data_IF_569254449980
#
_entry.id   IF_569254449980
#
_cell.length_a   1.000
_cell.length_b   1.000
_cell.length_c   1.000
_cell.angle_alpha   90.00
_cell.angle_beta   90.00
_cell.angle_gamma   90.00
#
_symmetry.space_group_name_H-M   'P 1'
#
loop_
_entity.id
_entity.type
_entity.pdbx_description
1 polymer ?
#
# COMPACT_ATOMS: atom_id res chain seq x y z
N UNK A 1 -26.57 -46.44 -19.92
CA UNK A 1 -25.48 -45.85 -20.31
C UNK A 1 -24.68 -45.57 -18.63
N UNK A 2 -23.75 -46.61 -18.18
CA UNK A 2 -23.22 -46.20 -16.57
C UNK A 2 -22.44 -45.10 -16.70
N UNK A 3 -22.77 -43.58 -16.36
CA UNK A 3 -21.63 -42.93 -15.96
C UNK A 3 -21.06 -43.19 -14.84
N UNK A 4 -19.69 -43.57 -15.10
CA UNK A 4 -18.59 -43.61 -13.52
C UNK A 4 -19.02 -43.04 -12.55
N UNK A 5 -19.43 -43.01 -11.86
CA UNK A 5 -19.59 -42.36 -10.36
C UNK A 5 -18.08 -41.71 -9.88
N UNK A 6 -17.00 -42.45 -10.80
CA UNK A 6 -15.74 -42.56 -9.82
C UNK A 6 -15.10 -41.11 -10.37
N UNK A 7 -15.47 -40.55 -11.93
CA UNK A 7 -14.94 -39.73 -12.76
C UNK A 7 -15.24 -38.19 -12.66
N UNK A 8 -16.85 -38.41 -11.70
CA UNK A 8 -17.11 -37.15 -11.05
C UNK A 8 -16.77 -36.80 -9.67
N UNK A 9 -16.45 -37.60 -9.30
CA UNK A 9 -15.46 -37.06 -7.39
C UNK A 9 -14.23 -36.36 -8.04
N UNK A 10 -13.57 -36.84 -8.83
CA UNK A 10 -12.01 -36.50 -9.66
C UNK A 10 -11.89 -34.97 -9.96
N UNK A 11 -13.39 -34.79 -11.13
CA UNK A 11 -13.42 -33.55 -11.98
C UNK A 11 -13.92 -32.43 -10.68
N UNK A 12 -14.63 -32.63 -9.79
CA UNK A 12 -15.06 -31.89 -8.75
C UNK A 12 -13.44 -31.17 -7.87
N UNK A 13 -12.79 -32.51 -7.85
CA UNK A 13 -11.39 -32.49 -7.34
C UNK A 13 -10.67 -31.16 -7.76
N UNK A 14 -10.02 -31.05 -8.80
CA UNK A 14 -9.77 -30.86 -9.81
C UNK A 14 -9.94 -29.13 -9.43
N UNK A 15 -11.54 -28.89 -9.39
CA UNK A 15 -12.08 -27.74 -9.61
C UNK A 15 -11.38 -26.84 -8.57
N UNK A 16 -11.51 -27.47 -7.62
CA UNK A 16 -11.54 -26.80 -5.94
C UNK A 16 -9.82 -26.38 -5.88
N UNK A 17 -9.37 -27.92 -6.94
CA UNK A 17 -7.41 -26.49 -6.62
C UNK A 17 -7.12 -25.83 -7.36
N UNK A 18 -8.30 -25.80 -8.53
CA UNK A 18 -7.77 -24.21 -9.53
C UNK A 18 -7.97 -22.79 -8.27
N UNK A 19 -9.11 -22.60 -7.46
CA UNK A 19 -9.47 -21.51 -7.05
C UNK A 19 -8.53 -21.59 -5.72
N UNK A 20 -7.81 -22.48 -5.27
CA UNK A 20 -6.96 -22.20 -4.44
C UNK A 20 -5.54 -21.33 -4.85
N UNK A 21 -5.19 -21.60 -6.03
CA UNK A 21 -3.96 -21.01 -6.69
C UNK A 21 -3.12 -19.50 -7.18
N UNK A 22 -4.92 -18.69 -7.05
CA UNK A 22 -4.61 -17.30 -7.82
C UNK A 22 -4.35 -16.63 -6.53
N UNK A 23 -3.88 -16.48 -5.44
CA UNK A 23 -3.73 -15.95 -4.06
C UNK A 23 -1.86 -16.19 -3.78
N UNK A 24 -1.15 -16.07 -4.78
CA UNK A 24 0.61 -15.74 -4.96
C UNK A 24 0.91 -14.19 -5.34
N UNK A 25 -0.29 -13.26 -5.40
CA UNK A 25 0.03 -12.06 -6.12
C UNK A 25 0.68 -11.26 -5.19
N UNK A 26 2.14 -10.73 -4.83
CA UNK A 26 2.50 -9.88 -4.48
C UNK A 26 2.31 -8.67 -4.67
N UNK A 27 2.68 -7.53 -4.02
CA UNK A 27 2.46 -6.32 -4.00
C UNK A 27 3.01 -5.68 -5.02
N UNK A 28 2.58 -5.70 -5.97
CA UNK A 28 3.18 -4.68 -6.98
C UNK A 28 2.78 -2.94 -7.51
N UNK A 29 3.09 -2.12 -7.41
CA UNK A 29 2.45 -0.45 -7.12
C UNK A 29 1.91 0.15 -8.03
N UNK A 30 2.47 -0.96 -9.58
CA UNK A 30 1.49 -0.56 -10.97
C UNK A 30 0.21 -0.85 -10.84
N UNK A 31 -0.05 -2.71 -9.63
CA UNK A 31 -1.12 -2.86 -10.05
C UNK A 31 -2.27 -2.43 -9.06
N UNK A 32 -1.79 -1.53 -7.71
CA UNK A 32 -2.84 -0.93 -6.77
C UNK A 32 -3.78 -0.37 -7.15
N UNK A 33 -4.99 0.10 -7.12
CA UNK A 33 -5.73 1.34 -7.19
C UNK A 33 -5.11 2.59 -6.65
N UNK A 34 -4.87 3.42 -7.32
CA UNK A 34 -4.67 4.79 -6.78
C UNK A 34 -5.25 5.26 -5.29
N UNK A 35 -6.23 4.95 -4.65
CA UNK A 35 -7.03 5.12 -3.23
C UNK A 35 -6.56 4.02 -2.62
N UNK A 36 -5.48 3.45 -2.93
CA UNK A 36 -4.80 2.44 -2.04
C UNK A 36 -2.91 2.68 -2.20
N UNK A 37 -2.60 3.56 -2.52
CA UNK A 37 -1.59 3.92 -3.31
C UNK A 37 -0.69 4.35 -2.51
N UNK A 38 -0.81 5.19 -1.82
CA UNK A 38 -0.01 5.90 -0.89
C UNK A 38 0.42 5.57 0.06
N UNK A 39 1.46 5.80 1.26
CA UNK A 39 1.27 4.89 2.09
C UNK A 39 1.42 3.06 1.91
N UNK A 40 1.62 2.33 0.37
CA UNK A 40 2.09 1.07 0.12
C UNK A 40 3.29 1.11 0.54
N UNK A 41 3.85 -0.67 0.54
CA UNK A 41 5.05 -0.93 0.23
C UNK A 41 4.58 -2.27 -0.56
N UNK A 42 5.50 -2.52 -1.52
CA UNK A 42 5.71 -3.22 -2.30
C UNK A 42 6.48 -4.62 -2.07
N UNK A 43 5.99 -5.77 -2.63
CA UNK A 43 6.86 -6.72 -2.07
C UNK A 43 8.14 -6.86 -1.99
N UNK A 44 8.80 -5.90 -2.87
CA UNK A 44 10.28 -6.06 -2.79
C UNK A 44 10.27 -5.11 -2.22
N UNK A 45 9.76 -4.45 -0.98
CA UNK A 45 10.30 -3.75 -0.15
C UNK A 45 10.25 -2.00 -0.72
N UNK A 46 10.26 -1.71 -1.89
CA UNK A 46 10.26 -0.56 -2.64
C UNK A 46 8.85 0.26 -1.83
N UNK A 47 9.19 1.24 -1.38
CA UNK A 47 7.19 2.13 -1.08
C UNK A 47 7.04 2.63 -2.54
N UNK A 48 5.41 2.82 -2.56
CA UNK A 48 4.67 3.79 -3.76
C UNK A 48 4.44 4.59 -3.31
N UNK A 49 4.41 5.58 -4.46
CA UNK A 49 3.86 6.58 -4.55
C UNK A 49 2.88 7.08 -5.55
N UNK A 50 1.89 8.02 -5.41
CA UNK A 50 1.16 8.64 -5.75
C UNK A 50 1.82 9.68 -6.74
N UNK A 51 1.79 9.47 -7.74
CA UNK A 51 2.27 10.35 -8.93
C UNK A 51 1.33 11.29 -9.95
N UNK A 52 1.31 12.26 -10.38
CA UNK A 52 0.17 12.91 -11.44
C UNK A 52 1.03 12.78 -12.67
N UNK A 53 -0.54 12.28 -13.93
CA UNK A 53 0.04 11.73 -14.95
C UNK A 53 -1.14 13.10 -16.05
N UNK A 54 -0.23 13.59 -16.64
CA UNK A 54 -1.04 14.28 -18.21
C UNK A 54 -1.88 13.48 -18.58
N UNK A 55 -3.03 13.53 -18.34
CA UNK A 55 -4.38 13.07 -19.04
C UNK A 55 -4.16 12.86 -20.43
N UNK A 56 -4.62 12.14 -21.59
CA UNK A 56 -4.41 12.08 -22.96
C UNK A 56 -5.35 12.92 -23.66
N UNK A 57 -6.43 13.13 -23.07
CA UNK A 57 -7.63 13.88 -23.72
C UNK A 57 -7.87 15.11 -22.89
N UNK A 58 -7.62 16.49 -23.24
CA UNK A 58 -7.95 17.69 -22.96
C UNK A 58 -7.31 18.30 -21.54
N UNK A 59 -6.24 17.24 -21.26
CA UNK A 59 -5.59 18.46 -20.14
C UNK A 59 -5.62 17.98 -18.53
N UNK A 60 -6.38 17.41 -18.40
CA UNK A 60 -6.83 16.76 -17.06
C UNK A 60 -5.41 16.32 -16.65
N UNK A 61 -5.47 16.32 -14.89
CA UNK A 61 -3.97 15.42 -14.04
C UNK A 61 -5.18 13.83 -13.62
N UNK A 62 -4.52 12.59 -14.33
CA UNK A 62 -4.64 11.79 -13.74
C UNK A 62 -3.50 11.53 -12.48
N UNK A 63 -3.96 10.51 -11.87
CA UNK A 63 -3.40 9.60 -10.92
C UNK A 63 -3.00 8.37 -11.41
N UNK A 64 -1.37 8.07 -10.81
CA UNK A 64 -0.75 6.59 -11.27
C UNK A 64 -0.10 6.48 -10.24
N UNK A 65 -0.23 4.98 -9.91
CA UNK A 65 0.90 4.51 -8.82
C UNK A 65 2.10 3.83 -9.24
N UNK A 66 3.26 4.12 -9.21
CA UNK A 66 4.43 4.09 -9.25
C UNK A 66 5.63 4.02 -8.13
N UNK A 67 6.49 3.07 -7.95
CA UNK A 67 7.48 2.13 -7.41
C UNK A 67 8.28 3.22 -7.41
N UNK A 68 8.50 3.64 -6.34
CA UNK A 68 9.55 4.77 -5.64
C UNK A 68 10.57 3.74 -5.48
N UNK A 69 12.24 4.74 -5.59
CA UNK A 69 13.33 4.51 -5.04
C UNK A 69 13.87 3.64 -3.76
N UNK A 70 12.64 4.45 -3.09
CA UNK A 70 13.03 4.30 -1.72
C UNK A 70 12.39 2.93 -1.10
N UNK A 71 13.54 2.04 -0.35
CA UNK A 71 13.36 0.96 0.28
C UNK A 71 13.20 0.77 1.40
N UNK A 72 12.21 0.20 2.52
CA UNK A 72 11.82 0.28 4.03
C UNK A 72 12.56 -0.74 4.42
N UNK A 73 13.23 0.11 5.41
CA UNK A 73 14.51 -0.41 6.88
C UNK A 73 13.60 -1.66 7.29
N UNK A 74 12.25 -1.31 7.89
CA UNK A 74 11.25 -2.09 8.33
C UNK A 74 10.66 -3.09 7.73
N UNK A 75 11.51 -4.55 7.78
CA UNK A 75 11.34 -5.56 7.17
C UNK A 75 9.17 -6.28 7.36
N UNK A 76 8.95 -5.57 8.62
CA UNK A 76 7.53 -6.31 8.69
C UNK A 76 6.44 -5.48 8.24
N UNK A 77 6.89 -4.52 7.15
CA UNK A 77 5.99 -3.54 6.80
C UNK A 77 6.37 -3.80 5.13
N UNK A 78 7.02 -5.02 4.74
CA UNK A 78 7.02 -5.20 3.27
C UNK A 78 6.07 -5.63 3.16
N UNK A 79 5.26 -5.30 1.65
CA UNK A 79 4.10 -6.25 0.88
C UNK A 79 2.73 -5.40 2.01
N UNK A 80 2.68 -4.22 2.35
CA UNK A 80 1.99 -3.81 3.38
C UNK A 80 1.17 -2.69 2.81
N UNK A 81 -0.13 -2.51 3.07
CA UNK A 81 -0.63 -1.75 2.86
C UNK A 81 -1.72 -1.16 4.49
N UNK A 82 -1.22 0.27 4.49
CA UNK A 82 -2.02 0.77 5.42
C UNK A 82 -3.26 0.95 5.74
N UNK A 83 -4.37 0.57 6.69
CA UNK A 83 -5.33 0.51 6.65
C UNK A 83 -6.40 1.84 6.60
N UNK A 84 -7.74 2.35 6.10
CA UNK A 84 -8.20 3.43 6.45
C UNK A 84 -8.22 4.25 7.86
N UNK A 85 -8.37 2.90 9.16
CA UNK A 85 -8.46 3.47 9.97
C UNK A 85 -7.20 4.09 10.97
N UNK A 86 -5.84 3.78 9.93
CA UNK A 86 -4.46 4.22 10.18
C UNK A 86 -4.58 5.55 9.11
N UNK A 87 -5.00 5.65 8.42
CA UNK A 87 -4.56 7.04 7.54
C UNK A 87 -5.46 7.97 8.52
N UNK A 88 -6.84 7.57 8.54
CA UNK A 88 -7.53 8.50 9.67
C UNK A 88 -6.98 9.40 11.15
N UNK A 89 -6.68 7.82 11.93
CA UNK A 89 -5.86 8.25 12.76
C UNK A 89 -4.44 8.61 12.99
N UNK A 90 -3.29 9.01 11.93
CA UNK A 90 -2.34 9.38 11.46
C UNK A 90 -3.07 10.91 11.15
N UNK A 91 -4.03 11.34 10.49
CA UNK A 91 -4.05 12.40 10.12
C UNK A 91 -3.72 12.75 8.74
N UNK A 92 -3.52 11.61 8.13
CA UNK A 92 -2.71 11.33 6.37
C UNK A 92 -4.07 11.24 5.59
N UNK A 93 -3.29 11.43 4.23
CA UNK A 93 -4.65 11.57 2.98
C UNK A 93 -3.84 10.63 2.15
N UNK A 94 -4.69 9.54 1.50
CA UNK A 94 -4.35 8.49 0.68
C UNK A 94 -3.96 9.46 -0.58
N UNK A 95 -4.48 10.29 -1.20
CA UNK A 95 -4.49 11.49 -2.22
C UNK A 95 -3.23 11.59 -1.97
N UNK A 96 -2.54 11.59 -0.98
CA UNK A 96 -1.12 12.83 -1.22
C UNK A 96 0.04 12.44 -2.31
N UNK A 97 0.34 13.14 -2.97
CA UNK A 97 0.81 13.21 -4.35
C UNK A 97 2.40 13.63 -3.55
N UNK A 98 3.35 13.11 -3.80
CA UNK A 98 4.77 12.82 -2.65
C UNK A 98 4.60 13.45 -1.58
N UNK A 99 5.63 13.28 -0.71
CA UNK A 99 5.33 13.10 0.86
C UNK A 99 6.66 14.18 0.92
N UNK A 100 5.90 15.11 1.95
CA UNK A 100 7.02 16.02 2.21
C UNK A 100 6.92 15.79 3.88
N UNK A 101 8.65 16.18 3.90
CA UNK A 101 9.06 16.10 5.56
C UNK A 101 8.15 17.86 6.26
N UNK A 102 8.00 18.57 5.38
CA UNK A 102 7.50 20.23 6.04
C UNK A 102 6.03 19.44 6.56
N UNK A 103 5.43 18.46 6.51
CA UNK A 103 4.31 18.50 7.69
C UNK A 103 4.78 17.67 8.41
N UNK A 104 6.10 17.77 9.23
CA UNK A 104 6.71 17.79 10.57
C UNK A 104 6.61 18.69 11.18
N UNK A 105 6.77 19.90 10.28
CA UNK A 105 6.76 20.94 10.85
C UNK A 105 5.04 21.81 11.60
N UNK A 106 4.20 21.02 11.09
CA UNK A 106 2.59 21.92 11.84
C UNK A 106 2.35 20.74 13.04
N UNK A 107 1.97 21.42 13.76
CA UNK A 107 1.31 21.10 15.60
C UNK A 107 0.35 19.70 15.36
N UNK A 108 -1.11 20.35 14.36
CA UNK A 108 -1.86 19.44 14.17
C UNK A 108 -1.44 18.46 14.19
N UNK A 109 -0.45 18.13 13.01
CA UNK A 109 -0.60 16.72 12.27
C UNK A 109 0.23 15.90 13.65
N UNK A 110 1.70 16.40 14.17
CA UNK A 110 2.33 15.94 15.06
C UNK A 110 1.30 15.65 16.22
N UNK A 111 0.24 15.91 16.50
CA UNK A 111 -0.16 15.67 17.97
C UNK A 111 -1.19 14.36 17.24
N UNK A 112 -1.34 14.10 15.81
CA UNK A 112 -2.33 13.05 15.03
C UNK A 112 -0.77 11.85 15.34
N UNK A 113 0.32 11.96 14.55
CA UNK A 113 1.26 10.88 14.26
C UNK A 113 1.30 10.50 15.60
N UNK A 114 2.05 11.02 16.74
CA UNK A 114 2.76 10.67 17.96
C UNK A 114 1.12 10.89 18.60
N UNK A 115 -0.43 10.69 18.88
CA UNK A 115 -1.48 9.37 19.45
C UNK A 115 -1.20 8.02 19.07
N UNK A 116 -1.52 7.69 20.50
CA UNK A 116 -1.25 6.51 21.00
C UNK A 116 -2.10 5.47 19.66
N UNK A 117 -3.40 5.81 18.98
CA UNK A 117 -3.88 5.60 17.74
C UNK A 117 -3.16 4.97 16.58
N UNK A 118 -2.64 6.31 16.69
CA UNK A 118 -1.53 6.24 15.72
C UNK A 118 -0.13 5.59 15.18
N UNK A 119 0.84 5.89 16.67
CA UNK A 119 1.90 5.60 16.94
C UNK A 119 1.91 4.32 17.27
N UNK A 120 1.15 3.63 18.16
CA UNK A 120 1.15 2.14 18.49
C UNK A 120 0.61 1.26 17.58
N UNK A 121 -0.23 1.79 16.43
CA UNK A 121 -1.11 0.45 15.36
C UNK A 121 -0.61 0.91 13.95
N UNK A 122 -0.14 1.66 13.40
CA UNK A 122 0.03 2.72 12.58
C UNK A 122 1.50 2.44 12.07
N UNK A 123 1.81 0.82 11.92
CA UNK A 123 3.71 0.83 11.96
C UNK A 123 3.98 1.85 10.77
N UNK A 124 3.87 1.63 9.64
CA UNK A 124 4.43 1.81 8.39
C UNK A 124 3.94 3.86 8.07
N UNK A 125 3.22 3.78 8.73
CA UNK A 125 2.85 5.91 8.71
C UNK A 125 3.74 6.56 9.37
N UNK A 126 4.25 5.56 10.90
CA UNK A 126 5.24 6.06 11.71
C UNK A 126 6.70 5.89 11.26
N UNK A 127 6.75 4.50 10.70
CA UNK A 127 8.09 4.70 9.89
C UNK A 127 8.53 5.58 9.32
N UNK A 128 8.02 5.83 8.02
CA UNK A 128 7.67 6.71 6.49
C UNK A 128 8.31 7.61 7.36
N UNK A 129 7.50 8.37 8.21
CA UNK A 129 7.44 9.90 8.94
C UNK A 129 8.79 9.99 9.89
N UNK A 130 9.40 9.10 10.29
CA UNK A 130 10.62 8.72 11.21
C UNK A 130 11.85 9.08 10.38
N UNK A 131 11.27 8.65 9.13
CA UNK A 131 12.23 8.07 8.40
C UNK A 131 12.74 9.50 7.51
N UNK A 132 11.89 10.32 7.02
CA UNK A 132 11.65 11.60 6.62
C UNK A 132 12.71 12.63 7.78
N UNK A 133 11.85 12.38 9.10
CA UNK A 133 12.51 13.50 9.81
C UNK A 133 14.15 13.19 9.60
N UNK A 134 14.35 11.59 9.97
CA UNK A 134 15.99 11.44 9.92
C UNK A 134 16.51 11.85 8.91
N UNK A 135 16.35 12.38 7.66
CA UNK A 135 16.77 12.17 6.42
C UNK A 135 17.34 13.61 6.26
N UNK A 136 16.53 14.92 7.11
CA UNK A 136 16.43 16.33 7.07
C UNK A 136 17.37 16.64 7.57
N UNK A 137 18.53 16.18 8.59
CA UNK A 137 19.63 16.49 9.76
C UNK A 137 20.82 16.12 8.91
N UNK A 138 21.46 16.65 7.54
CA UNK A 138 22.22 16.42 7.37
C UNK A 138 23.15 17.64 7.30
#
# INVERSE_FOLDING_TARGET
MAFSSKSSMLLLFFSALCLHSAMAGGITCEEIPTDMCAFAVASLGKRCALETAVGQEGGGVEYQCMTSEVVVENVSVVGYVESDRCVAACGVDRRSVGISSDALLEPPFIARLCSPDCYDNCPNIVDLYFNLAAGEGN
#
